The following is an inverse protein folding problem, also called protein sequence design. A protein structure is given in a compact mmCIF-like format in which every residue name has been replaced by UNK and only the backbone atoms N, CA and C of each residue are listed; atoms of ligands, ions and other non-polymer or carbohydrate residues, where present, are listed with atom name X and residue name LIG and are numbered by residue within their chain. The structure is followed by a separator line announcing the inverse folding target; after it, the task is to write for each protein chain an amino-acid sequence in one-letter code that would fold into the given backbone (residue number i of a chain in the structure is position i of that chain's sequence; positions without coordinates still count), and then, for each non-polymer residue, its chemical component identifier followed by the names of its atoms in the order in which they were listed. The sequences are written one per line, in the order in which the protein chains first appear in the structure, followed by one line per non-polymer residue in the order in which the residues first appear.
data_IF_440780776590
#
_entry.id   IF_440780776590
#
_cell.length_a   1.000
_cell.length_b   1.000
_cell.length_c   1.000
_cell.angle_alpha   90.00
_cell.angle_beta   90.00
_cell.angle_gamma   90.00
#
_symmetry.space_group_name_H-M   'P 1'
#
loop_
_entity.id
_entity.type
_entity.pdbx_description
1 polymer ?
#
# COMPACT_ATOMS: atom_id res chain seq x y z
N UNK A 1 -2.47 9.68 23.27
CA UNK A 1 -2.78 9.25 22.20
C UNK A 1 -1.61 8.68 21.56
N UNK A 2 -0.42 8.87 21.56
CA UNK A 2 0.71 8.02 21.15
C UNK A 2 0.94 6.55 21.53
N UNK A 3 0.86 6.37 22.52
CA UNK A 3 1.19 4.97 23.08
C UNK A 3 0.15 3.81 22.59
N UNK A 4 -1.16 4.49 22.46
CA UNK A 4 -2.11 3.24 21.86
C UNK A 4 -2.52 3.09 20.26
N UNK A 5 -1.47 4.40 19.80
CA UNK A 5 -1.89 3.75 18.64
C UNK A 5 -0.59 2.95 17.87
N UNK A 6 0.55 2.50 18.61
CA UNK A 6 1.25 1.40 18.13
C UNK A 6 0.54 0.24 18.47
N UNK A 7 -0.54 -0.30 18.99
CA UNK A 7 -1.25 -1.05 19.79
C UNK A 7 -2.32 -2.06 18.35
N UNK A 8 -3.22 -0.66 18.17
CA UNK A 8 -3.97 -0.80 17.00
C UNK A 8 -3.37 -1.45 15.70
N UNK A 9 -1.73 -1.03 15.03
CA UNK A 9 -1.34 -1.76 14.17
C UNK A 9 -0.50 -2.92 14.39
N UNK A 10 -1.64 -3.87 14.11
CA UNK A 10 -1.37 -5.45 14.36
C UNK A 10 -0.12 -5.73 13.19
N UNK A 11 1.26 -6.02 13.57
CA UNK A 11 2.41 -5.77 12.43
C UNK A 11 2.40 -6.96 11.56
N UNK A 12 1.14 -8.05 11.49
CA UNK A 12 0.86 -9.29 11.06
C UNK A 12 0.14 -8.32 9.78
N UNK A 13 -0.80 -7.81 9.68
CA UNK A 13 -1.58 -7.00 8.47
C UNK A 13 -0.74 -6.75 7.38
N UNK A 14 -1.12 -7.15 6.30
CA UNK A 14 -0.50 -6.39 4.73
C UNK A 14 -0.57 -4.83 4.70
N UNK A 15 0.34 -4.50 4.28
CA UNK A 15 0.38 -2.61 4.30
C UNK A 15 0.96 -2.44 5.76
N UNK A 16 1.10 -2.91 6.86
CA UNK A 16 1.92 -2.31 8.18
C UNK A 16 2.46 -1.57 8.05
N UNK A 17 3.57 -1.36 6.98
CA UNK A 17 4.56 -0.38 6.94
C UNK A 17 4.67 0.69 6.62
N UNK A 18 3.05 1.01 5.15
CA UNK A 18 2.87 2.30 4.92
C UNK A 18 2.14 2.73 6.30
N UNK A 19 0.80 1.91 7.23
CA UNK A 19 0.66 2.43 8.20
C UNK A 19 1.48 3.25 9.56
N UNK A 20 2.17 2.00 9.34
CA UNK A 20 3.54 2.37 10.60
C UNK A 20 3.48 3.77 10.30
N UNK A 21 4.71 4.12 9.12
CA UNK A 21 4.98 5.64 8.75
C UNK A 21 3.80 6.73 8.56
N UNK A 22 2.87 6.96 9.03
CA UNK A 22 1.43 7.28 8.74
C UNK A 22 1.85 7.66 10.45
N UNK A 23 1.68 6.47 11.16
CA UNK A 23 1.81 6.68 12.53
C UNK A 23 2.60 7.60 12.85
N UNK A 24 3.93 7.32 12.53
CA UNK A 24 5.22 8.07 13.22
C UNK A 24 5.05 9.19 12.39
N UNK A 25 4.55 9.93 11.92
CA UNK A 25 4.60 11.46 11.20
C UNK A 25 3.50 12.16 11.96
N UNK A 26 1.84 11.06 12.73
CA UNK A 26 1.13 11.48 13.19
C UNK A 26 2.02 12.06 14.47
N UNK A 27 2.63 11.17 15.44
CA UNK A 27 3.31 11.09 16.64
C UNK A 27 4.31 12.51 16.96
N UNK A 28 4.90 12.66 15.59
CA UNK A 28 5.66 13.72 15.53
C UNK A 28 4.82 15.59 15.83
N UNK A 29 3.31 15.19 15.70
CA UNK A 29 2.31 16.46 15.45
C UNK A 29 2.35 16.87 16.68
N UNK A 30 1.65 17.97 16.98
CA UNK A 30 1.42 18.80 18.18
C UNK A 30 -0.13 17.78 18.61
N UNK A 31 -0.62 17.62 17.70
CA UNK A 31 -2.34 16.66 17.67
C UNK A 31 -2.35 15.35 18.57
N UNK A 32 -0.64 14.83 18.62
CA UNK A 32 -0.13 13.35 19.05
C UNK A 32 0.00 13.66 20.65
N UNK A 33 0.33 14.83 21.12
CA UNK A 33 0.11 15.41 22.56
C UNK A 33 -0.78 15.78 23.27
N UNK A 34 -1.84 15.49 22.47
CA UNK A 34 -3.19 15.96 23.22
C UNK A 34 -3.97 14.82 23.70
N UNK A 35 -4.96 15.08 24.47
CA UNK A 35 -5.69 13.90 25.57
C UNK A 35 -6.97 13.72 24.43
N UNK A 36 -7.41 12.77 24.18
CA UNK A 36 -8.60 12.35 23.00
C UNK A 36 -9.87 13.07 23.53
N UNK A 37 -9.74 13.33 24.42
CA UNK A 37 -11.15 14.06 24.82
C UNK A 37 -11.10 15.43 24.93
N UNK A 38 -9.89 16.18 24.86
CA UNK A 38 -9.53 17.32 24.33
C UNK A 38 -9.71 17.71 22.79
N UNK A 39 -9.91 17.18 22.46
CA UNK A 39 -9.23 16.79 20.29
C UNK A 39 -10.45 17.64 19.88
N UNK A 40 -10.88 18.53 19.30
CA UNK A 40 -12.30 18.83 18.73
C UNK A 40 -12.07 18.84 16.84
N UNK A 41 -13.21 19.38 15.88
CA UNK A 41 -12.91 19.05 14.63
C UNK A 41 -11.86 20.39 14.18
N UNK A 42 -11.90 21.59 15.23
CA UNK A 42 -10.87 22.71 14.67
C UNK A 42 -9.41 22.01 14.49
N UNK A 43 -9.31 21.19 15.47
CA UNK A 43 -7.64 20.97 15.49
C UNK A 43 -7.66 19.55 14.38
N UNK A 44 -8.72 18.62 14.37
CA UNK A 44 -8.61 17.96 12.90
C UNK A 44 -8.44 18.82 11.74
N UNK A 45 -9.19 19.83 11.09
CA UNK A 45 -9.20 20.92 10.46
C UNK A 45 -7.67 21.72 10.18
N UNK A 46 -7.54 21.85 11.59
CA UNK A 46 -6.14 22.21 11.34
C UNK A 46 -5.15 21.28 10.96
N UNK A 47 -4.68 20.76 11.35
CA UNK A 47 -4.09 19.48 10.81
C UNK A 47 -4.13 19.13 9.60
N UNK A 48 -5.54 18.67 8.74
CA UNK A 48 -5.50 18.68 7.51
C UNK A 48 -5.28 19.73 6.72
N UNK A 49 -5.18 21.28 6.97
CA UNK A 49 -4.74 22.15 6.27
C UNK A 49 -3.51 22.22 6.22
N UNK A 50 -2.63 22.19 7.48
CA UNK A 50 -0.80 21.89 7.40
C UNK A 50 -0.64 21.33 6.90
N UNK A 51 -1.36 19.54 6.77
CA UNK A 51 -0.74 18.34 5.56
C UNK A 51 -1.14 18.88 4.60
N UNK A 52 -1.83 19.15 3.89
CA UNK A 52 -2.38 19.77 2.56
C UNK A 52 -1.36 20.44 1.95
N UNK A 53 -0.72 21.38 2.86
CA UNK A 53 1.07 21.99 2.00
C UNK A 53 1.88 20.78 1.52
N UNK A 54 1.68 19.50 2.15
CA UNK A 54 3.30 18.89 1.95
C UNK A 54 2.68 17.44 1.62
N UNK A 55 1.80 16.91 1.38
CA UNK A 55 0.66 16.02 1.30
C UNK A 55 -0.14 15.71 0.40
N UNK A 56 -0.09 15.08 -1.07
CA UNK A 56 -1.58 14.40 -1.57
C UNK A 56 -3.09 14.75 -0.58
N UNK A 57 -3.85 15.22 -1.26
CA UNK A 57 -5.07 14.27 -0.40
C UNK A 57 -5.39 13.40 -0.16
N UNK A 58 -5.22 12.40 -1.17
CA UNK A 58 -5.25 11.09 -0.65
C UNK A 58 -4.44 10.74 0.61
N UNK A 59 -3.34 10.94 0.78
CA UNK A 59 -2.37 10.65 1.87
C UNK A 59 -3.19 11.38 3.27
N UNK A 60 -3.67 12.58 3.40
CA UNK A 60 -4.09 13.00 3.90
C UNK A 60 -5.85 12.35 4.83
N UNK A 61 -6.44 11.56 3.22
CA UNK A 61 -7.70 11.12 4.05
C UNK A 61 -7.38 10.03 4.42
N UNK A 62 -6.36 8.85 4.45
CA UNK A 62 -5.52 8.04 5.12
C UNK A 62 -5.27 8.22 6.14
N UNK A 63 -4.34 9.24 6.81
CA UNK A 63 -4.13 9.76 8.27
C UNK A 63 -5.47 10.05 8.94
N UNK A 64 -6.60 10.85 8.43
CA UNK A 64 -7.73 11.38 8.86
C UNK A 64 -8.73 9.69 8.94
N UNK A 65 -8.79 8.84 8.10
CA UNK A 65 -9.34 7.54 8.88
C UNK A 65 -8.21 6.82 9.41
N UNK A 66 -7.52 7.08 9.69
CA UNK A 66 -6.19 6.01 11.08
C UNK A 66 -6.48 6.78 12.95
N UNK A 67 -6.90 8.58 12.10
CA UNK A 67 -7.55 8.89 13.42
C UNK A 67 -9.15 8.72 13.99
N UNK A 68 -9.98 8.46 12.42
CA UNK A 68 -11.18 8.26 12.42
C UNK A 68 -11.38 6.93 13.29
N UNK A 69 -10.87 5.77 12.83
CA UNK A 69 -10.66 4.35 13.42
C UNK A 69 -10.03 4.51 14.63
N UNK A 70 -9.19 5.40 15.37
CA UNK A 70 -8.85 5.15 16.72
C UNK A 70 -9.35 5.87 17.62
N UNK A 71 -10.31 6.72 16.59
CA UNK A 71 -11.55 7.66 18.13
C UNK A 71 -12.44 6.20 18.22
N UNK A 72 -13.40 5.20 17.26
CA UNK A 72 -14.02 4.33 17.33
C UNK A 72 -13.76 3.29 17.70
N UNK A 73 -12.20 3.04 18.19
CA UNK A 73 -11.67 2.14 19.32
C UNK A 73 -11.86 2.69 20.36
N UNK A 74 -11.55 3.59 20.93
CA UNK A 74 -11.47 4.51 22.15
C UNK A 74 -12.56 4.34 22.61
N UNK A 75 -14.13 4.82 21.68
CA UNK A 75 -15.15 4.69 22.58
C UNK A 75 -15.64 3.22 22.38
N UNK A 76 -15.64 2.12 21.35
CA UNK A 76 -15.65 1.06 21.89
C UNK A 76 -15.32 0.00 22.97
N UNK A 77 -13.88 -0.25 22.15
CA UNK A 77 -13.18 -0.82 23.16
C UNK A 77 -12.66 -0.02 24.65
N UNK A 78 -12.35 1.01 24.51
CA UNK A 78 -11.52 1.33 25.87
C UNK A 78 -12.73 2.21 26.45
N UNK A 79 -13.95 1.68 26.40
CA UNK A 79 -14.83 2.44 27.49
C UNK A 79 -14.96 4.07 27.19
N UNK A 80 -14.48 5.33 26.72
CA UNK A 80 -14.70 6.40 26.46
C UNK A 80 -16.03 6.84 25.99
N UNK A 81 -17.07 6.72 26.59
CA UNK A 81 -18.54 6.90 26.03
C UNK A 81 -18.32 8.40 26.66
N UNK A 82 -18.94 9.00 25.90
CA UNK A 82 -19.39 10.43 25.41
C UNK A 82 -18.33 11.50 24.86
N UNK A 83 -16.99 10.84 24.20
CA UNK A 83 -16.25 11.57 23.22
C UNK A 83 -16.95 11.38 22.16
N UNK A 84 -16.62 12.41 21.31
CA UNK A 84 -17.22 12.79 19.68
C UNK A 84 -16.35 12.04 18.87
N UNK A 85 -16.56 11.71 17.94
CA UNK A 85 -15.41 11.55 16.90
C UNK A 85 -15.09 12.83 15.61
N UNK A 86 -13.84 13.26 16.03
CA UNK A 86 -13.81 14.72 16.12
C UNK A 86 -13.58 14.70 13.96
N UNK A 87 -13.40 13.76 13.30
CA UNK A 87 -12.76 13.53 11.86
C UNK A 87 -14.36 13.68 11.19
N UNK A 88 -15.60 13.37 11.86
CA UNK A 88 -16.53 13.34 11.24
C UNK A 88 -17.42 14.89 11.22
N UNK A 89 -16.49 15.74 12.08
CA UNK A 89 -17.25 16.92 12.20
C UNK A 89 -16.00 17.74 11.20
N UNK A 90 -15.99 17.58 9.96
CA UNK A 90 -14.84 18.51 9.10
C UNK A 90 -14.74 17.68 7.81
N UNK A 91 -15.08 19.16 6.97
CA UNK A 91 -14.85 18.40 5.15
C UNK A 91 -13.77 17.63 5.11
N UNK A 92 -14.26 16.49 4.58
CA UNK A 92 -12.67 15.56 4.11
C UNK A 92 -11.96 16.08 2.86
N UNK A 93 -10.89 15.94 2.42
CA UNK A 93 -10.23 16.74 1.09
C UNK A 93 -10.79 16.06 0.02
N UNK A 94 -11.18 16.24 -1.02
CA UNK A 94 -11.81 15.92 -2.12
C UNK A 94 -11.24 14.35 -2.67
N UNK A 95 -11.63 13.25 -3.11
CA UNK A 95 -10.87 11.56 -3.66
C UNK A 95 -9.76 12.46 -4.27
N UNK A 96 -8.48 11.70 -4.29
CA UNK A 96 -7.77 12.14 -5.40
C UNK A 96 -8.08 11.39 -7.04
N UNK A 97 -8.05 12.14 -7.93
CA UNK A 97 -8.52 11.15 -8.70
C UNK A 97 -7.40 10.04 -9.28
N UNK A 98 -8.05 8.89 -9.61
CA UNK A 98 -7.03 8.07 -10.40
C UNK A 98 -6.03 8.28 -11.11
N UNK A 99 -4.58 8.44 -11.05
CA UNK A 99 -3.44 8.81 -12.25
C UNK A 99 -3.74 7.30 -12.87
N UNK A 100 -5.07 7.08 -13.52
CA UNK A 100 -4.60 6.08 -14.79
C UNK A 100 -3.85 6.68 -16.13
N UNK A 101 -2.53 6.26 -16.27
CA UNK A 101 -1.58 6.91 -16.99
C UNK A 101 -1.48 4.98 -17.36
N UNK A 102 -2.01 4.65 -19.03
CA UNK A 102 -1.57 3.50 -19.44
C UNK A 102 -0.30 4.04 -20.16
N UNK A 103 0.86 2.97 -20.17
CA UNK A 103 1.55 3.18 -20.90
C UNK A 103 1.32 3.17 -22.42
N UNK A 104 1.53 3.74 -23.30
CA UNK A 104 1.49 3.38 -24.99
C UNK A 104 2.95 2.84 -25.09
N UNK A 105 1.91 2.50 -26.38
CA UNK A 105 2.85 1.09 -27.52
C UNK A 105 4.96 1.55 -27.19
N UNK A 106 4.85 2.76 -27.61
CA UNK A 106 6.77 3.12 -27.86
C UNK A 106 7.27 3.77 -26.38
N UNK A 107 6.42 3.66 -25.38
CA UNK A 107 6.93 3.97 -24.11
C UNK A 107 7.29 2.83 -23.44
N UNK A 108 6.90 1.21 -23.77
CA UNK A 108 6.99 0.05 -23.60
C UNK A 108 8.79 -0.20 -23.74
N UNK A 109 8.60 -0.16 -25.11
CA UNK A 109 10.07 0.01 -25.79
C UNK A 109 10.82 0.58 -25.15
N UNK A 110 10.96 1.71 -24.89
CA UNK A 110 12.02 2.50 -24.34
C UNK A 110 12.68 2.33 -22.65
N UNK A 111 11.38 2.08 -22.16
CA UNK A 111 11.13 1.17 -20.81
C UNK A 111 12.15 -0.07 -20.65
N UNK A 112 11.71 -1.15 -21.95
CA UNK A 112 12.55 -2.04 -21.84
C UNK A 112 13.80 -2.02 -22.18
N UNK A 113 13.87 -0.77 -23.06
CA UNK A 113 15.65 -0.50 -23.50
C UNK A 113 16.42 -0.44 -22.23
N UNK A 114 16.00 0.98 -21.43
CA UNK A 114 16.98 1.04 -20.40
C UNK A 114 16.77 0.11 -19.13
N UNK A 115 15.52 -0.94 -19.25
CA UNK A 115 16.17 -1.89 -18.34
C UNK A 115 17.01 -2.98 -18.80
N UNK A 116 17.14 -3.64 -19.88
CA UNK A 116 17.73 -4.06 -20.76
C UNK A 116 19.71 -3.35 -20.23
N UNK A 117 19.51 -1.92 -20.64
CA UNK A 117 20.98 -0.86 -20.30
C UNK A 117 21.28 -1.41 -18.80
N UNK A 118 20.05 -1.40 -17.55
CA UNK A 118 20.36 -1.25 -16.21
C UNK A 118 21.29 -3.19 -16.03
N UNK A 119 20.66 -4.00 -17.02
CA UNK A 119 21.35 -5.46 -16.54
C UNK A 119 20.52 -5.54 -15.05
N UNK A 120 21.11 -7.14 -15.16
CA UNK A 120 20.64 -8.39 -14.18
C UNK A 120 19.65 -8.59 -14.23
N UNK A 121 18.84 -8.76 -13.03
CA UNK A 121 17.17 -9.51 -12.93
C UNK A 121 16.62 -8.29 -13.45
N UNK A 122 16.37 -7.22 -13.40
CA UNK A 122 15.40 -5.99 -13.55
C UNK A 122 14.49 -6.11 -15.06
N UNK A 123 15.27 -6.74 -16.12
CA UNK A 123 14.66 -6.77 -17.44
C UNK A 123 13.68 -7.44 -17.61
N UNK A 124 13.81 -9.00 -16.85
CA UNK A 124 13.36 -10.00 -16.25
C UNK A 124 12.31 -10.09 -16.14
N UNK A 125 11.97 -9.39 -14.73
CA UNK A 125 11.15 -9.12 -13.71
C UNK A 125 10.31 -7.90 -14.34
N UNK A 126 10.57 -6.65 -15.16
CA UNK A 126 9.67 -6.28 -16.11
C UNK A 126 8.92 -7.04 -17.09
N UNK A 127 9.46 -7.69 -17.52
CA UNK A 127 8.96 -8.39 -19.30
C UNK A 127 8.07 -9.58 -18.32
N UNK A 128 8.26 -9.87 -17.26
CA UNK A 128 7.47 -10.79 -16.68
C UNK A 128 6.10 -10.10 -16.06
N UNK A 129 6.40 -8.82 -15.45
CA UNK A 129 5.20 -8.03 -15.18
C UNK A 129 4.07 -8.13 -16.22
N UNK A 130 4.73 -7.47 -17.45
CA UNK A 130 3.90 -6.79 -18.60
C UNK A 130 3.55 -8.23 -19.22
N UNK A 131 4.06 -9.26 -19.27
CA UNK A 131 3.60 -10.84 -19.61
C UNK A 131 2.40 -11.07 -18.84
N UNK A 132 2.02 -10.98 -17.63
CA UNK A 132 1.33 -11.38 -16.53
C UNK A 132 0.24 -10.92 -15.91
N UNK A 133 0.60 -9.82 -16.21
CA UNK A 133 -0.22 -8.26 -15.42
C UNK A 133 -0.32 -8.51 -13.90
N UNK A 134 0.73 -9.19 -13.21
CA UNK A 134 0.65 -9.41 -11.64
C UNK A 134 0.94 -8.01 -11.18
N UNK A 135 0.38 -8.19 -9.86
CA UNK A 135 0.75 -7.24 -8.50
C UNK A 135 2.61 -7.35 -8.70
N UNK A 136 3.16 -6.00 -8.62
CA UNK A 136 4.90 -5.57 -7.74
C UNK A 136 4.51 -7.06 -6.35
N UNK A 137 3.85 -7.30 -5.65
CA UNK A 137 3.74 -7.77 -4.29
C UNK A 137 3.76 -9.57 -4.95
N UNK A 138 2.84 -9.44 -5.67
CA UNK A 138 2.66 -11.61 -6.25
C UNK A 138 4.16 -11.50 -6.73
N UNK A 139 4.59 -10.77 -7.84
CA UNK A 139 5.79 -11.04 -8.63
C UNK A 139 7.19 -11.34 -7.89
N UNK A 140 6.90 -10.15 -6.80
CA UNK A 140 8.40 -10.57 -5.55
C UNK A 140 8.22 -11.56 -4.90
N UNK A 141 6.65 -12.28 -4.78
CA UNK A 141 6.83 -13.36 -3.51
C UNK A 141 6.76 -14.88 -4.45
N UNK A 142 6.83 -14.64 -5.44
CA UNK A 142 6.57 -15.59 -6.68
C UNK A 142 8.28 -16.53 -6.79
N UNK A 143 7.67 -17.71 -6.37
CA UNK A 143 8.78 -18.86 -6.05
C UNK A 143 8.84 -19.89 -7.37
N UNK A 144 9.93 -20.35 -7.62
CA UNK A 144 9.82 -21.61 -8.39
C UNK A 144 9.35 -22.59 -8.35
N UNK A 145 8.71 -22.98 -7.32
CA UNK A 145 7.82 -24.41 -6.20
C UNK A 145 6.22 -23.68 -6.51
N UNK A 146 5.69 -22.75 -7.16
CA UNK A 146 4.66 -21.85 -7.67
C UNK A 146 4.74 -22.22 -9.11
N UNK A 147 5.79 -21.87 -9.81
CA UNK A 147 5.75 -22.38 -11.23
C UNK A 147 5.41 -23.23 -12.00
N UNK A 148 4.52 -24.37 -12.56
CA UNK A 148 3.97 -25.16 -13.53
C UNK A 148 4.58 -24.69 -14.85
N UNK A 149 6.14 -24.90 -15.12
CA UNK A 149 6.23 -25.10 -16.17
C UNK A 149 5.63 -25.55 -17.10
N UNK A 150 5.38 -27.04 -17.24
CA UNK A 150 4.82 -27.97 -18.12
C UNK A 150 3.17 -27.60 -18.11
N UNK A 151 2.16 -27.08 -17.43
CA UNK A 151 1.19 -26.14 -17.30
C UNK A 151 0.86 -25.23 -17.94
N UNK A 152 1.91 -24.05 -17.76
CA UNK A 152 2.66 -22.51 -18.01
C UNK A 152 1.51 -21.63 -17.36
N UNK A 153 1.65 -22.16 -15.93
CA UNK A 153 0.81 -22.07 -14.89
C UNK A 153 1.49 -21.36 -13.78
N UNK A 154 1.33 -20.07 -13.04
CA UNK A 154 2.05 -19.75 -11.63
C UNK A 154 0.73 -19.46 -10.74
N UNK A 155 1.17 -20.40 -9.38
CA UNK A 155 0.03 -20.45 -8.46
C UNK A 155 0.64 -18.87 -7.84
N UNK A 156 -0.35 -18.66 -7.55
CA UNK A 156 0.22 -17.26 -6.22
C UNK A 156 -0.52 -17.75 -5.13
N UNK A 157 0.16 -18.50 -3.96
CA UNK A 157 -0.76 -18.54 -3.00
C UNK A 157 -0.95 -17.56 -1.67
N UNK A 158 -0.87 -16.33 -2.11
CA UNK A 158 -0.96 -15.12 -1.18
C UNK A 158 -1.47 -14.04 -2.24
N UNK A 159 -2.32 -13.48 -2.26
CA UNK A 159 -3.26 -12.44 -2.71
C UNK A 159 -3.46 -11.61 -1.99
N UNK A 160 -3.48 -10.17 -2.35
CA UNK A 160 -3.68 -9.05 -1.29
C UNK A 160 -5.42 -9.24 -0.49
N UNK A 161 -5.80 -10.14 -1.33
CA UNK A 161 -7.63 -10.54 -0.64
C UNK A 161 -7.52 -12.01 0.12
N UNK A 162 -6.13 -12.50 -0.39
CA UNK A 162 -6.02 -13.89 0.63
C UNK A 162 -6.42 -15.04 -0.19
N UNK A 163 -6.96 -14.44 -1.58
CA UNK A 163 -7.29 -15.70 -2.63
C UNK A 163 -6.34 -16.52 -3.29
N UNK A 164 -6.24 -17.85 -3.22
CA UNK A 164 -5.30 -18.55 -4.23
C UNK A 164 -5.83 -18.31 -5.69
N UNK A 165 -4.82 -17.50 -6.36
CA UNK A 165 -4.95 -16.95 -7.92
C UNK A 165 -4.24 -17.74 -8.48
N UNK A 166 -4.88 -18.40 -9.92
CA UNK A 166 -3.65 -19.36 -10.81
C UNK A 166 -3.70 -18.18 -12.42
N UNK A 167 -2.39 -17.83 -12.00
CA UNK A 167 -2.06 -17.11 -13.99
C UNK A 167 -1.35 -17.72 -14.78
N UNK A 168 -2.42 -17.89 -16.14
CA UNK A 168 -1.55 -18.83 -17.19
C UNK A 168 -0.51 -17.61 -17.64
N UNK A 169 0.67 -18.37 -17.68
CA UNK A 169 1.99 -17.61 -18.01
C UNK A 169 1.26 -18.02 -20.21
N UNK A 170 1.96 -17.42 -20.79
CA UNK A 170 2.32 -17.03 -22.05
C UNK A 170 3.35 -17.41 -22.75
N UNK A 171 3.52 -18.28 -23.91
CA UNK A 171 5.05 -19.01 -24.05
C UNK A 171 6.31 -17.74 -23.90
N UNK A 172 6.10 -16.54 -24.29
CA UNK A 172 7.16 -15.38 -23.99
C UNK A 172 7.48 -15.48 -22.59
N UNK A 173 6.02 -15.48 -21.48
CA UNK A 173 6.54 -15.26 -19.88
C UNK A 173 6.99 -16.90 -19.36
N UNK A 174 6.61 -17.94 -20.40
CA UNK A 174 7.76 -19.34 -20.02
C UNK A 174 9.11 -19.16 -20.01
N UNK A 175 9.66 -18.24 -21.33
CA UNK A 175 11.25 -18.47 -21.69
C UNK A 175 11.95 -17.55 -20.48
N UNK A 176 10.86 -16.23 -20.19
CA UNK A 176 11.66 -15.25 -19.41
C UNK A 176 12.47 -15.75 -17.56
N UNK A 177 11.77 -17.07 -17.00
CA UNK A 177 12.36 -17.34 -15.42
C UNK A 177 13.32 -18.21 -16.06
N UNK A 178 13.44 -19.05 -17.64
CA UNK A 178 14.63 -20.05 -17.87
C UNK A 178 15.61 -19.08 -17.37
N UNK A 179 15.43 -17.75 -17.58
CA UNK A 179 16.92 -17.40 -17.78
C UNK A 179 17.34 -16.27 -16.35
N UNK A 180 16.52 -16.55 -15.23
CA UNK A 180 16.38 -16.23 -14.06
C UNK A 180 17.41 -17.09 -13.43
N UNK A 181 18.43 -16.79 -12.08
CA UNK A 181 18.58 -17.59 -11.49
C UNK A 181 17.74 -18.28 -10.52
N UNK A 182 17.77 -19.67 -10.43
CA UNK A 182 17.10 -20.34 -9.31
C UNK A 182 17.21 -19.70 -7.59
N UNK A 183 17.96 -18.88 -7.19
CA UNK A 183 17.47 -18.52 -6.12
C UNK A 183 17.56 -17.06 -6.20
N UNK A 184 16.39 -16.28 -5.82
CA UNK A 184 16.01 -15.44 -5.07
C UNK A 184 15.46 -15.70 -3.45
N UNK A 185 16.67 -15.46 -2.94
CA UNK A 185 16.87 -15.16 -1.05
C UNK A 185 17.92 -14.53 -0.97
#
# INVERSE_FOLDING_TARGET
MIVILRKSVSSKKKGAYQKSRRIENLKRHKLAKQYLASIQGKDIAEYRDERLKNVFQASVRLELALLSHLFNTAIREWGMNGILIPVTQIRLPKNAMSRDRRLFQGKVEKLLASCDEYGGDLPCVVRLALATGMERGELASLTWGNIDLKKRTATLPETKNGEKRIVQLSQEAVRIPRNLPRRFV
#
